data_IF_979298411951
#
_entry.id   IF_979298411951
#
_cell.length_a   1.000
_cell.length_b   1.000
_cell.length_c   1.000
_cell.angle_alpha   90.00
_cell.angle_beta   90.00
_cell.angle_gamma   90.00
#
_symmetry.space_group_name_H-M   'P 1'
#
loop_
_entity.id
_entity.type
_entity.pdbx_description
1 polymer ?
#
# COMPACT_ATOMS: atom_id res chain seq x y z
N UNK A 1 26.35 15.35 0.74
CA UNK A 1 25.15 14.25 -0.04
C UNK A 1 24.13 14.62 -0.32
N UNK A 2 23.29 14.85 -1.59
CA UNK A 2 22.16 15.39 -1.80
C UNK A 2 20.95 15.28 -0.84
N UNK A 3 20.38 15.69 -0.67
CA UNK A 3 19.10 15.43 -0.03
C UNK A 3 17.95 14.83 -0.42
N UNK A 4 18.13 12.86 -0.19
CA UNK A 4 17.36 12.54 -0.89
C UNK A 4 15.70 12.66 -1.49
N UNK A 5 15.42 13.92 -0.61
CA UNK A 5 13.66 14.33 -0.21
C UNK A 5 13.67 15.77 -1.26
N UNK A 6 14.66 15.98 -2.19
CA UNK A 6 14.75 16.80 -3.27
C UNK A 6 14.74 15.93 -4.62
N UNK A 7 14.33 14.60 -4.28
CA UNK A 7 14.38 13.75 -5.46
C UNK A 7 12.60 13.30 -5.47
N UNK A 8 12.46 13.62 -6.57
CA UNK A 8 11.34 12.91 -7.48
C UNK A 8 11.28 11.38 -7.17
N UNK A 9 9.53 11.49 -6.59
CA UNK A 9 9.33 9.58 -6.57
C UNK A 9 8.37 9.48 -7.72
N UNK A 10 9.04 8.35 -8.18
CA UNK A 10 8.13 7.45 -9.23
C UNK A 10 7.09 6.28 -8.70
N UNK A 11 5.99 5.95 -9.08
CA UNK A 11 5.10 4.68 -8.54
C UNK A 11 4.10 4.77 -9.46
N UNK A 12 4.45 3.57 -9.96
CA UNK A 12 3.43 3.42 -11.17
C UNK A 12 3.11 4.18 -11.99
N UNK A 13 1.52 4.46 -12.00
CA UNK A 13 0.70 5.68 -12.49
C UNK A 13 0.56 7.15 -12.44
N UNK A 14 1.52 7.47 -11.14
CA UNK A 14 1.61 8.71 -10.83
C UNK A 14 3.49 8.89 -10.11
N UNK A 15 3.21 10.41 -9.82
CA UNK A 15 4.77 10.45 -9.44
C UNK A 15 4.47 11.69 -8.10
N UNK A 16 5.08 11.84 -7.12
CA UNK A 16 5.43 12.62 -5.60
C UNK A 16 6.57 13.47 -5.88
N UNK A 17 6.17 14.60 -6.09
CA UNK A 17 7.46 16.06 -6.01
C UNK A 17 7.80 16.70 -5.38
N UNK A 18 8.53 17.21 -4.77
CA UNK A 18 8.92 18.28 -3.95
C UNK A 18 8.11 19.55 -4.60
N UNK A 19 7.22 20.64 -4.17
CA UNK A 19 7.17 21.87 -4.42
C UNK A 19 8.54 22.46 -4.46
N UNK A 20 8.39 24.14 -5.17
CA UNK A 20 9.71 24.47 -5.42
C UNK A 20 10.35 25.62 -4.01
N UNK A 21 9.42 24.95 -2.96
CA UNK A 21 9.45 26.03 -2.05
C UNK A 21 10.79 24.85 -1.00
N UNK A 22 10.29 23.53 -1.35
CA UNK A 22 11.12 21.90 -0.88
C UNK A 22 9.99 21.62 0.41
N UNK A 23 8.94 22.43 0.97
CA UNK A 23 8.22 22.67 2.57
C UNK A 23 6.86 21.46 2.23
N UNK A 24 6.62 20.90 0.49
CA UNK A 24 5.65 20.60 1.02
C UNK A 24 5.80 19.31 -0.44
N UNK A 25 4.83 18.55 -0.70
CA UNK A 25 5.10 17.11 -1.89
C UNK A 25 3.63 17.08 -2.58
N UNK A 26 3.65 17.10 -4.05
CA UNK A 26 2.80 16.87 -4.84
C UNK A 26 2.57 15.78 -5.43
N UNK A 27 1.26 14.84 -5.00
CA UNK A 27 1.56 13.54 -6.07
C UNK A 27 0.46 14.06 -7.20
N UNK A 28 0.82 13.94 -8.25
CA UNK A 28 -0.02 13.86 -10.12
C UNK A 28 0.36 12.97 -10.67
N UNK A 29 -0.54 12.24 -11.15
CA UNK A 29 -0.47 11.41 -12.53
C UNK A 29 0.21 11.83 -13.38
N UNK A 30 0.83 10.27 -13.92
CA UNK A 30 1.93 10.85 -14.93
C UNK A 30 1.35 11.06 -16.34
N UNK A 31 -0.14 10.73 -16.95
CA UNK A 31 -0.40 11.12 -17.90
C UNK A 31 -1.13 12.47 -18.36
N UNK A 32 -1.48 12.66 -19.53
CA UNK A 32 -1.51 13.88 -20.19
C UNK A 32 -3.21 14.13 -19.81
N UNK A 33 -3.97 13.61 -18.94
CA UNK A 33 -5.12 14.06 -18.42
C UNK A 33 -5.37 15.51 -18.72
N UNK A 34 -5.79 16.03 -19.97
CA UNK A 34 -6.01 17.40 -20.20
C UNK A 34 -7.00 18.04 -19.09
N UNK A 35 -7.98 17.75 -18.07
CA UNK A 35 -8.29 17.87 -16.86
C UNK A 35 -7.62 18.13 -15.52
N UNK A 36 -6.66 18.39 -15.49
CA UNK A 36 -5.88 18.30 -14.13
C UNK A 36 -6.51 18.70 -12.88
N UNK A 37 -6.88 17.34 -12.49
CA UNK A 37 -7.23 17.09 -11.16
C UNK A 37 -6.10 17.60 -10.53
N UNK A 38 -6.01 19.01 -9.62
CA UNK A 38 -4.99 19.47 -9.15
C UNK A 38 -4.21 18.49 -7.91
N UNK A 39 -2.99 18.39 -8.29
CA UNK A 39 -2.52 17.66 -7.53
C UNK A 39 -2.55 17.47 -6.20
N UNK A 40 -2.29 16.14 -5.50
CA UNK A 40 -2.82 16.11 -3.35
C UNK A 40 -1.72 16.81 -2.97
N UNK A 41 -1.78 18.14 -2.71
CA UNK A 41 -0.07 18.62 -1.76
C UNK A 41 -0.47 18.73 -0.50
N UNK A 42 0.48 17.81 0.34
CA UNK A 42 0.97 17.49 1.36
C UNK A 42 2.30 17.73 2.18
N UNK A 43 2.97 18.01 3.32
CA UNK A 43 3.99 17.97 4.35
C UNK A 43 4.71 16.57 4.39
N UNK A 44 5.83 16.47 3.89
CA UNK A 44 6.53 15.07 3.97
C UNK A 44 6.18 14.48 4.78
N UNK A 45 5.65 14.89 6.63
CA UNK A 45 5.83 13.46 7.51
C UNK A 45 4.26 13.21 6.90
N UNK A 46 3.19 14.00 6.78
CA UNK A 46 1.84 13.77 6.00
C UNK A 46 1.96 12.44 4.96
N UNK A 47 2.49 12.50 4.31
CA UNK A 47 3.25 11.34 3.18
C UNK A 47 3.95 9.97 3.80
N UNK A 48 4.28 10.33 4.75
CA UNK A 48 5.07 9.40 5.79
C UNK A 48 3.98 8.55 6.63
N UNK A 49 3.42 9.30 7.07
CA UNK A 49 2.22 8.61 7.32
C UNK A 49 0.64 8.18 7.29
N UNK A 50 0.52 8.69 6.02
CA UNK A 50 0.04 8.15 4.66
C UNK A 50 0.68 6.60 4.39
N UNK A 51 1.70 6.63 4.02
CA UNK A 51 2.39 5.58 3.55
C UNK A 51 2.32 4.32 5.02
N UNK A 52 2.79 4.56 6.08
CA UNK A 52 2.47 3.52 6.75
C UNK A 52 1.47 3.18 7.04
N UNK A 53 -0.19 4.28 6.61
CA UNK A 53 -1.21 3.58 6.67
C UNK A 53 -1.65 2.75 5.98
N UNK A 54 -1.07 3.17 4.30
CA UNK A 54 -1.43 2.12 2.95
C UNK A 54 -0.63 0.39 3.55
N UNK A 55 0.30 0.36 4.16
CA UNK A 55 1.03 -1.01 4.46
C UNK A 55 0.49 -1.75 5.65
N UNK A 56 -0.13 -0.92 6.81
CA UNK A 56 -0.88 -1.46 7.34
C UNK A 56 -2.36 -2.22 7.34
N UNK A 57 -2.95 -1.35 6.18
CA UNK A 57 -3.56 -1.51 5.22
C UNK A 57 -3.52 -3.20 4.83
N UNK A 58 -2.62 -3.33 4.23
CA UNK A 58 -2.09 -4.44 3.01
C UNK A 58 -2.11 -5.38 4.14
N UNK A 59 -1.15 -4.98 5.43
CA UNK A 59 -1.16 -6.15 6.19
C UNK A 59 -2.47 -6.98 7.12
N UNK A 60 -3.46 -6.08 7.13
CA UNK A 60 -4.97 -6.37 7.34
C UNK A 60 -5.37 -7.73 6.84
N UNK A 61 -5.09 -6.52 4.86
CA UNK A 61 -5.70 -7.26 4.13
C UNK A 61 -5.07 -8.95 3.69
N UNK A 62 -3.81 -9.03 4.02
CA UNK A 62 -3.14 -9.96 4.01
C UNK A 62 -3.71 -11.11 4.96
N UNK A 63 -3.57 -10.92 5.84
CA UNK A 63 -3.98 -11.60 7.15
C UNK A 63 -5.59 -11.32 7.23
N UNK A 64 -6.45 -11.43 6.32
CA UNK A 64 -8.03 -11.92 6.31
C UNK A 64 -7.67 -12.78 5.36
N UNK A 65 -7.01 -12.60 4.24
CA UNK A 65 -7.06 -14.07 2.86
C UNK A 65 -6.32 -14.76 3.76
N UNK A 66 -5.21 -15.12 4.02
CA UNK A 66 -4.96 -16.35 5.35
C UNK A 66 -5.29 -16.65 5.96
N UNK A 67 -6.57 -16.08 6.49
CA UNK A 67 -7.78 -16.74 7.90
C UNK A 67 -8.92 -17.69 6.73
N UNK A 68 -9.17 -17.07 5.91
CA UNK A 68 -9.65 -17.64 4.47
C UNK A 68 -9.46 -18.87 4.20
N UNK A 69 -8.04 -18.70 3.72
CA UNK A 69 -7.01 -20.09 3.20
C UNK A 69 -7.11 -21.07 3.83
N UNK A 70 -7.20 -20.74 5.29
CA UNK A 70 -6.88 -21.62 6.46
C UNK A 70 -8.16 -22.28 6.95
N UNK A 71 -9.35 -21.55 6.95
CA UNK A 71 -11.03 -22.05 6.52
C UNK A 71 -11.16 -23.03 5.64
N UNK A 72 -10.46 -22.95 4.59
CA UNK A 72 -10.96 -23.64 3.44
C UNK A 72 -10.27 -24.83 3.37
N UNK A 73 -9.09 -24.72 3.88
CA UNK A 73 -8.12 -25.97 4.03
C UNK A 73 -8.80 -26.90 5.43
N UNK A 74 -9.05 -26.43 7.04
CA UNK A 74 -10.06 -26.64 8.07
C UNK A 74 -11.42 -27.74 7.20
N UNK A 75 -12.27 -26.80 6.44
CA UNK A 75 -13.20 -26.87 5.87
C UNK A 75 -13.11 -28.17 4.67
N UNK A 76 -11.95 -28.36 4.20
CA UNK A 76 -11.42 -29.53 3.44
C UNK A 76 -11.45 -30.96 4.05
N UNK A 77 -10.72 -30.39 4.81
CA UNK A 77 -9.93 -31.79 5.88
C UNK A 77 -11.34 -32.57 6.55
N UNK A 78 -12.04 -31.69 7.15
CA UNK A 78 -13.41 -32.07 7.84
C UNK A 78 -13.98 -33.06 6.56
N UNK A 79 -14.08 -33.02 6.05
CA UNK A 79 -14.63 -33.84 4.41
C UNK A 79 -13.84 -34.80 4.45
N UNK A 80 -12.41 -34.88 4.53
CA UNK A 80 -11.44 -36.31 3.77
C UNK A 80 -11.94 -37.09 5.63
N UNK A 81 -12.17 -38.48 5.31
CA UNK A 81 -12.82 -39.26 6.26
C UNK A 81 -11.19 -40.17 6.85
N UNK A 82 -10.27 -39.70 6.15
CA UNK A 82 -8.65 -40.60 6.67
C UNK A 82 -8.22 -39.19 7.27
N UNK A 83 -8.59 -37.64 7.30
CA UNK A 83 -8.15 -36.83 8.27
C UNK A 83 -7.55 -36.83 9.70
N UNK A 84 -6.21 -37.08 10.02
CA UNK A 84 -5.92 -37.54 11.37
C UNK A 84 -5.44 -36.14 11.91
N UNK A 85 -6.08 -35.60 13.22
CA UNK A 85 -5.81 -34.28 13.52
C UNK A 85 -4.48 -34.62 14.38
N UNK A 86 -3.65 -33.22 13.99
CA UNK A 86 -2.20 -33.68 14.38
C UNK A 86 -1.69 -32.83 16.09
N UNK A 87 -2.80 -32.53 16.37
CA UNK A 87 -2.70 -31.73 17.77
C UNK A 87 -3.12 -33.13 19.04
N UNK A 88 -3.54 -34.63 18.74
CA UNK A 88 -4.13 -35.40 19.44
C UNK A 88 -2.40 -35.95 20.11
#
# INVERSE_FOLDING_TARGET
>A
MPDPRALRIDVGPFHLAPTPDASTWTAASRGDAVDAASGITAGWNEWVAFAARVLRADELWRSVEARGDAWDEGFAAARDSAAVNPYR
#
